data_IF_478433669136
#
_entry.id   IF_478433669136
#
_cell.length_a   1.000
_cell.length_b   1.000
_cell.length_c   1.000
_cell.angle_alpha   90.00
_cell.angle_beta   90.00
_cell.angle_gamma   90.00
#
_symmetry.space_group_name_H-M   'P 1'
#
loop_
_entity.id
_entity.type
_entity.pdbx_description
1 polymer ?
#
# COMPACT_ATOMS: atom_id res chain seq x y z
N UNK A 1 -41.69 -14.73 -38.01
CA UNK A 1 -40.49 -14.96 -37.71
C UNK A 1 -39.58 -13.91 -37.39
N UNK A 2 -39.85 -11.55 -37.58
CA UNK A 2 -38.91 -10.96 -37.21
C UNK A 2 -39.33 -10.65 -35.76
N UNK A 3 -40.65 -11.30 -35.06
CA UNK A 3 -40.81 -10.53 -33.67
C UNK A 3 -40.04 -11.02 -32.69
N UNK A 4 -39.46 -12.66 -32.87
CA UNK A 4 -38.38 -12.95 -31.97
C UNK A 4 -37.40 -12.59 -31.30
N UNK A 5 -36.70 -11.65 -31.79
CA UNK A 5 -36.01 -11.22 -31.99
C UNK A 5 -35.33 -9.75 -30.83
N UNK A 6 -36.72 -9.90 -30.87
CA UNK A 6 -36.88 -8.31 -30.25
C UNK A 6 -36.91 -8.45 -28.83
N UNK A 7 -37.07 -9.86 -28.36
CA UNK A 7 -37.21 -10.37 -26.99
C UNK A 7 -35.73 -10.11 -25.80
N UNK A 8 -34.45 -10.78 -27.09
CA UNK A 8 -33.52 -11.48 -26.54
C UNK A 8 -32.14 -10.02 -26.40
N UNK A 9 -32.75 -8.92 -26.87
CA UNK A 9 -31.72 -7.59 -26.91
C UNK A 9 -31.58 -7.15 -25.41
N UNK A 10 -32.79 -7.12 -24.44
CA UNK A 10 -33.18 -6.64 -23.14
C UNK A 10 -32.28 -7.25 -22.00
N UNK A 11 -31.63 -7.94 -22.35
CA UNK A 11 -30.81 -8.77 -20.97
C UNK A 11 -29.17 -8.36 -20.96
N UNK A 12 -29.02 -7.33 -21.62
CA UNK A 12 -27.44 -7.00 -21.92
C UNK A 12 -27.07 -5.38 -21.30
N UNK A 13 -27.16 -5.26 -20.14
CA UNK A 13 -27.25 -3.93 -19.74
C UNK A 13 -27.08 -3.38 -18.08
N UNK A 14 -26.95 -4.21 -17.65
CA UNK A 14 -26.20 -4.19 -15.85
C UNK A 14 -24.35 -4.85 -15.33
N UNK A 15 -23.49 -4.95 -16.32
CA UNK A 15 -21.97 -5.05 -15.94
C UNK A 15 -22.22 -3.90 -15.14
N UNK A 16 -22.62 -3.69 -13.95
CA UNK A 16 -22.17 -2.63 -12.97
C UNK A 16 -20.97 -2.73 -12.68
N UNK A 17 -19.42 -2.01 -13.37
CA UNK A 17 -18.06 -1.76 -13.19
C UNK A 17 -18.34 -2.20 -11.56
N UNK A 18 -18.33 -3.39 -10.33
CA UNK A 18 -18.36 -3.27 -9.04
C UNK A 18 -16.81 -2.58 -8.83
N UNK A 19 -16.31 -1.34 -8.22
CA UNK A 19 -15.74 -0.94 -7.60
C UNK A 19 -15.33 -1.81 -6.42
N UNK A 20 -14.54 -3.10 -6.40
CA UNK A 20 -14.36 -4.43 -5.51
C UNK A 20 -14.10 -2.97 -4.11
N UNK A 21 -15.17 -3.10 -3.20
CA UNK A 21 -15.10 -2.35 -1.93
C UNK A 21 -14.07 -3.21 -0.93
N UNK A 22 -13.46 -2.66 -0.11
CA UNK A 22 -12.34 -2.90 0.30
C UNK A 22 -12.49 -3.49 1.73
N UNK A 23 -12.07 -4.41 2.36
CA UNK A 23 -12.67 -5.19 3.53
C UNK A 23 -11.97 -4.07 4.55
N UNK A 24 -12.64 -4.06 5.96
CA UNK A 24 -12.03 -3.71 6.78
C UNK A 24 -10.54 -3.27 7.02
N UNK A 25 -9.95 -4.64 6.89
CA UNK A 25 -8.46 -4.79 7.20
C UNK A 25 -7.70 -4.00 6.39
N UNK A 26 -8.03 -4.09 4.69
CA UNK A 26 -7.67 -2.96 3.44
C UNK A 26 -7.77 -1.62 4.22
N UNK A 27 -8.86 -1.46 4.29
CA UNK A 27 -9.65 -0.12 4.96
C UNK A 27 -8.44 0.73 5.80
N UNK A 28 -8.01 -0.49 6.80
CA UNK A 28 -7.04 0.34 8.11
C UNK A 28 -5.67 0.79 7.67
N UNK A 29 -5.67 -0.65 6.76
CA UNK A 29 -4.02 -0.70 6.27
C UNK A 29 -4.10 0.33 5.15
N UNK A 30 -4.78 1.28 4.66
CA UNK A 30 -4.81 2.09 3.35
C UNK A 30 -4.79 3.57 4.28
N UNK A 31 -5.25 3.82 5.00
CA UNK A 31 -5.78 4.68 6.44
C UNK A 31 -3.81 4.73 6.92
N UNK A 32 -3.60 3.89 7.30
CA UNK A 32 -1.99 3.44 8.02
C UNK A 32 -0.67 4.19 6.98
N UNK A 33 -1.26 3.36 5.81
CA UNK A 33 -0.27 3.98 4.32
C UNK A 33 0.03 5.63 4.22
N UNK A 34 -1.40 6.07 4.44
CA UNK A 34 -2.07 7.55 3.96
C UNK A 34 -1.48 8.34 4.90
N UNK A 35 -1.31 8.25 6.38
CA UNK A 35 -0.80 8.81 7.32
C UNK A 35 0.68 9.05 7.34
N UNK A 36 1.51 7.62 6.93
CA UNK A 36 2.78 7.16 6.57
C UNK A 36 3.93 8.41 5.82
N UNK A 37 2.73 8.26 4.59
CA UNK A 37 3.05 9.00 3.46
C UNK A 37 3.04 10.31 3.48
N UNK A 38 1.91 10.83 4.16
CA UNK A 38 2.36 12.47 5.17
C UNK A 38 2.71 12.63 6.24
N UNK A 39 3.44 11.41 6.75
CA UNK A 39 4.43 11.83 8.10
C UNK A 39 5.53 12.36 7.44
N UNK A 40 6.01 12.27 6.21
CA UNK A 40 7.16 12.15 4.98
C UNK A 40 7.93 13.80 5.13
N UNK A 41 8.97 14.24 5.18
CA UNK A 41 9.50 15.26 5.12
C UNK A 41 9.01 16.27 3.90
N UNK A 42 9.88 15.48 2.96
CA UNK A 42 9.81 15.56 1.44
C UNK A 42 8.30 15.67 0.96
N UNK A 43 7.37 15.60 1.41
CA UNK A 43 5.59 15.33 1.20
C UNK A 43 5.35 17.12 1.58
N UNK A 44 4.84 18.01 0.63
CA UNK A 44 4.64 19.21 1.37
C UNK A 44 3.02 19.49 0.95
N UNK A 45 2.54 18.85 -0.26
CA UNK A 45 1.12 18.54 -0.65
C UNK A 45 0.06 17.88 -0.03
N UNK A 46 -1.02 17.96 -0.05
CA UNK A 46 -1.74 16.89 0.60
C UNK A 46 -2.07 15.99 -1.14
N UNK A 47 -2.05 14.93 -0.76
CA UNK A 47 -2.25 13.92 -1.80
C UNK A 47 -3.62 12.98 -1.62
N UNK A 48 -4.66 12.63 -2.72
CA UNK A 48 -5.46 11.45 -2.66
C UNK A 48 -5.36 10.43 -3.07
N UNK A 49 -6.19 9.15 -2.71
CA UNK A 49 -6.38 8.11 -3.33
C UNK A 49 -6.88 8.38 -4.48
N UNK A 50 -6.69 7.89 -5.36
CA UNK A 50 -7.44 7.84 -7.61
C UNK A 50 -7.65 6.50 -7.39
N UNK A 51 -7.00 5.68 -7.28
CA UNK A 51 -6.96 3.81 -7.61
C UNK A 51 -6.56 2.99 -6.70
N UNK A 52 -7.16 1.81 -6.48
CA UNK A 52 -6.47 0.85 -5.85
C UNK A 52 -6.16 0.03 -6.73
N UNK A 53 -4.82 -0.47 -7.13
CA UNK A 53 -4.93 -1.65 -7.96
C UNK A 53 -4.84 -2.69 -7.92
N UNK A 54 -4.35 -3.16 -6.40
CA UNK A 54 -4.01 -4.37 -6.07
C UNK A 54 -4.58 -4.33 -4.14
N UNK A 55 -5.47 -4.72 -4.10
CA UNK A 55 -5.36 -5.45 -2.44
C UNK A 55 -5.96 -6.69 -2.17
N UNK A 56 -5.04 -7.00 -1.60
CA UNK A 56 -5.31 -8.50 -0.63
C UNK A 56 -5.16 -8.02 1.54
N UNK A 57 -5.93 -9.03 1.24
CA UNK A 57 -5.64 -9.34 3.13
C UNK A 57 -5.54 -10.92 3.40
N UNK A 58 -5.21 -11.54 4.09
CA UNK A 58 -4.89 -12.89 4.80
C UNK A 58 -4.91 -12.93 6.28
N UNK A 59 -5.33 -13.99 6.79
CA UNK A 59 -5.17 -14.34 7.97
C UNK A 59 -3.94 -15.10 8.20
N UNK A 60 -3.30 -14.10 8.87
CA UNK A 60 -1.79 -15.08 9.40
C UNK A 60 -1.14 -15.32 11.21
N UNK A 61 -0.48 -15.79 11.14
CA UNK A 61 -0.12 -15.83 13.01
C UNK A 61 -0.35 -14.45 13.64
N UNK A 62 -0.64 -14.06 14.95
CA UNK A 62 -0.88 -13.40 15.19
C UNK A 62 -1.70 -12.01 15.08
N UNK A 63 -2.75 -12.01 14.17
CA UNK A 63 -3.54 -11.26 13.53
C UNK A 63 -3.95 -11.25 11.59
N UNK A 64 -3.89 -9.92 10.75
CA UNK A 64 -4.23 -9.99 9.69
C UNK A 64 -3.18 -9.73 8.61
N UNK A 65 -2.30 -10.19 7.82
CA UNK A 65 -1.66 -8.98 7.00
C UNK A 65 -2.67 -8.69 5.58
N UNK A 66 -1.90 -7.27 5.34
CA UNK A 66 -2.51 -6.55 4.47
C UNK A 66 -1.74 -5.99 3.33
N UNK A 67 -1.57 -6.44 2.06
CA UNK A 67 -0.66 -5.92 0.86
C UNK A 67 -1.64 -4.97 0.13
N UNK A 68 -1.39 -3.74 -0.12
CA UNK A 68 -1.84 -2.71 -1.24
C UNK A 68 -1.35 -2.05 -2.14
N UNK A 69 -1.79 -2.09 -3.33
CA UNK A 69 -1.21 -1.39 -4.46
C UNK A 69 -1.77 -0.56 -4.69
N UNK A 70 -1.27 0.67 -4.85
CA UNK A 70 -2.78 2.14 -4.87
C UNK A 70 -1.86 3.24 -5.54
N UNK A 71 -2.34 4.46 -6.37
CA UNK A 71 -2.33 5.41 -6.47
C UNK A 71 -2.58 6.23 -5.75
N UNK A 72 -2.01 7.55 -6.02
CA UNK A 72 -2.01 8.81 -5.23
C UNK A 72 -1.88 9.86 -5.99
N UNK A 73 -2.61 11.13 -5.79
CA UNK A 73 -2.51 12.28 -7.16
C UNK A 73 -2.76 13.55 -5.94
N UNK A 74 -1.73 14.36 -6.15
CA UNK A 74 -1.77 15.73 -6.01
C UNK A 74 -2.67 16.25 -5.78
N UNK A 75 -3.26 17.17 -4.45
CA UNK A 75 -4.51 18.01 -4.91
C UNK A 75 -3.95 19.51 -4.60
N UNK A 76 -4.91 20.46 -4.41
CA UNK A 76 -4.36 21.50 -4.68
C UNK A 76 -4.11 22.48 -3.06
N UNK A 77 -4.66 21.30 -1.77
CA UNK A 77 -4.40 21.76 -0.40
C UNK A 77 -2.71 21.47 -0.30
N UNK A 78 -2.22 22.31 0.92
CA UNK A 78 -0.93 21.52 1.74
C UNK A 78 -1.44 20.23 2.30
N UNK A 79 -0.20 19.47 2.81
CA UNK A 79 -0.04 18.43 3.61
C UNK A 79 -0.82 18.78 4.83
N UNK A 80 -0.69 19.71 5.49
CA UNK A 80 -1.32 20.10 6.91
C UNK A 80 -2.83 19.87 6.90
N UNK A 81 -3.68 19.93 5.86
CA UNK A 81 -5.21 19.50 5.39
C UNK A 81 -5.52 18.67 4.67
N UNK A 82 -4.67 16.98 4.73
CA UNK A 82 -4.58 16.16 3.89
C UNK A 82 -6.00 15.39 4.01
N UNK A 83 -6.41 15.56 5.10
CA UNK A 83 -7.56 14.23 5.73
C UNK A 83 -8.76 15.47 5.48
N UNK A 84 -8.98 16.80 5.01
CA UNK A 84 -9.82 17.60 4.53
C UNK A 84 -10.59 17.40 3.35
N UNK A 85 -11.76 16.71 3.13
CA UNK A 85 -12.58 16.21 1.76
C UNK A 85 -12.92 17.45 0.93
N UNK A 86 -12.97 18.48 1.36
CA UNK A 86 -12.61 19.71 0.11
C UNK A 86 -11.47 19.61 -0.82
N UNK A 87 -10.04 19.05 -0.44
CA UNK A 87 -9.39 19.29 -0.74
C UNK A 87 -9.24 18.03 -2.74
N UNK A 88 -9.63 18.71 -3.68
CA UNK A 88 -10.11 18.47 -4.93
C UNK A 88 -8.21 18.51 -5.81
N UNK A 89 -8.48 16.64 -5.61
CA UNK A 89 -6.89 16.30 -6.69
C UNK A 89 -7.05 17.48 -8.10
N UNK A 90 -5.99 17.75 -8.09
CA UNK A 90 -5.58 18.52 -9.06
C UNK A 90 -5.60 17.34 -10.54
N UNK A 91 -6.39 17.88 -11.37
CA UNK A 91 -6.20 17.23 -12.84
C UNK A 91 -5.33 16.32 -13.27
N UNK A 92 -3.79 17.70 -13.07
CA UNK A 92 -2.59 17.06 -13.65
C UNK A 92 -1.62 17.14 -12.71
N UNK A 93 -2.03 16.82 -11.33
CA UNK A 93 -1.67 17.14 -9.86
C UNK A 93 -0.01 15.78 -10.07
N UNK A 94 1.00 15.58 -9.57
CA UNK A 94 1.89 14.45 -9.39
C UNK A 94 1.36 13.28 -8.79
N UNK A 95 1.29 12.13 -9.68
CA UNK A 95 0.92 10.91 -9.18
C UNK A 95 2.26 10.32 -8.47
N UNK A 96 1.66 9.42 -7.59
CA UNK A 96 2.87 8.22 -6.81
C UNK A 96 2.20 6.72 -6.68
N UNK A 97 3.06 5.86 -7.69
CA UNK A 97 2.57 4.66 -7.13
C UNK A 97 3.17 3.84 -5.76
N UNK A 98 2.15 3.09 -5.32
CA UNK A 98 2.40 3.18 -3.37
C UNK A 98 2.14 1.59 -3.60
N UNK A 99 3.50 0.70 -2.83
CA UNK A 99 3.46 -0.35 -2.15
C UNK A 99 3.26 -0.57 -1.13
N UNK A 100 2.15 -0.84 -0.03
CA UNK A 100 2.31 -0.73 1.33
C UNK A 100 1.76 -2.12 2.04
N UNK A 101 2.30 -2.68 2.45
CA UNK A 101 2.44 -4.11 3.46
C UNK A 101 2.52 -3.68 5.04
N UNK A 102 1.19 -4.33 5.33
CA UNK A 102 0.57 -3.94 6.75
C UNK A 102 0.52 -5.04 7.59
N UNK A 103 0.94 -5.77 8.90
CA UNK A 103 0.74 -6.29 9.94
C UNK A 103 -0.27 -5.47 10.80
N UNK A 104 -1.49 -6.23 10.88
CA UNK A 104 -2.67 -6.10 11.92
C UNK A 104 -2.71 -7.04 13.15
N UNK A 105 -2.72 -6.58 14.09
CA UNK A 105 -3.13 -7.53 15.36
C UNK A 105 -4.45 -7.84 15.54
N UNK A 106 -5.55 -8.79 15.70
CA UNK A 106 -6.66 -9.48 15.63
C UNK A 106 -7.74 -8.24 16.14
N UNK A 107 -7.28 -6.82 16.82
CA UNK A 107 -7.97 -5.75 16.91
C UNK A 107 -8.13 -4.57 15.89
N UNK A 108 -7.33 -5.24 14.91
CA UNK A 108 -6.74 -3.94 14.16
C UNK A 108 -5.72 -3.05 14.13
N UNK A 109 -5.03 -3.17 15.38
CA UNK A 109 -3.92 -2.64 15.53
C UNK A 109 -2.57 -2.57 15.14
N UNK A 110 -2.01 -2.11 14.59
CA UNK A 110 -0.81 -2.14 13.39
C UNK A 110 0.89 -2.27 14.42
N UNK A 111 1.00 -3.67 13.82
CA UNK A 111 2.28 -4.10 14.78
C UNK A 111 3.32 -3.79 13.90
N UNK A 112 3.62 -4.08 12.56
CA UNK A 112 4.78 -3.62 11.98
C UNK A 112 3.73 -3.16 10.26
N UNK A 113 4.56 -2.16 9.67
CA UNK A 113 4.53 -1.98 7.99
C UNK A 113 5.63 -1.25 7.03
N UNK A 114 4.91 -1.34 6.66
CA UNK A 114 6.69 -1.09 5.39
C UNK A 114 5.44 -0.16 4.29
N UNK A 115 5.44 0.98 3.68
CA UNK A 115 5.23 1.93 2.73
C UNK A 115 5.93 2.15 1.95
N UNK A 116 6.19 2.25 0.57
CA UNK A 116 7.00 2.65 -0.26
C UNK A 116 6.30 3.31 -1.29
N UNK A 117 6.67 4.84 -1.84
CA UNK A 117 6.02 5.96 -2.87
C UNK A 117 6.93 6.13 -3.45
N UNK A 118 7.43 5.79 -4.19
CA UNK A 118 8.62 7.22 -4.99
C UNK A 118 8.55 7.74 -5.54
N UNK A 119 9.43 8.40 -5.76
CA UNK A 119 9.03 9.69 -6.95
C UNK A 119 9.29 9.19 -8.14
N UNK A 120 8.87 9.74 -9.17
CA UNK A 120 8.80 9.18 -10.21
C UNK A 120 10.55 9.44 -11.10
N UNK A 121 10.89 9.87 -11.00
CA UNK A 121 12.37 10.61 -11.27
C UNK A 121 13.34 9.48 -10.66
N UNK A 122 12.94 8.77 -9.85
CA UNK A 122 13.76 7.79 -9.53
C UNK A 122 13.41 6.25 -9.38
N UNK A 123 12.88 6.29 -10.90
CA UNK A 123 12.70 4.96 -11.67
C UNK A 123 14.20 3.92 -11.89
N UNK A 124 14.82 4.42 -10.82
CA UNK A 124 15.92 3.12 -10.99
C UNK A 124 15.17 2.65 -9.88
N UNK A 125 14.06 1.35 -10.65
CA UNK A 125 13.77 0.62 -9.56
C UNK A 125 14.59 -0.29 -8.08
N UNK A 126 15.08 -0.29 -7.10
CA UNK A 126 15.17 -1.18 -6.16
C UNK A 126 14.76 -1.87 -6.61
N UNK A 127 15.63 -3.48 -6.73
CA UNK A 127 14.98 -4.85 -7.29
C UNK A 127 13.54 -4.68 -6.22
N UNK A 128 12.71 -5.42 -6.87
CA UNK A 128 11.31 -5.62 -6.68
C UNK A 128 11.21 -6.69 -5.26
N UNK A 129 12.28 -7.91 -5.59
CA UNK A 129 12.66 -8.46 -4.31
C UNK A 129 13.05 -7.88 -3.56
N UNK A 130 13.30 -6.88 -3.35
CA UNK A 130 13.67 -5.89 -1.74
C UNK A 130 12.69 -5.95 -1.17
N UNK A 131 11.38 -5.14 -1.97
CA UNK A 131 10.06 -5.24 -1.86
C UNK A 131 9.59 -6.20 -1.15
N UNK A 132 9.66 -7.19 -1.86
CA UNK A 132 8.83 -8.22 -1.68
C UNK A 132 9.29 -9.02 -0.31
N UNK A 133 10.28 -9.04 -0.27
CA UNK A 133 11.40 -9.82 1.09
C UNK A 133 10.83 -8.68 2.54
N UNK A 134 11.21 -7.55 2.22
CA UNK A 134 10.65 -6.61 3.30
C UNK A 134 8.65 -6.90 3.34
N UNK A 135 7.97 -6.79 2.49
CA UNK A 135 6.61 -7.59 2.92
C UNK A 135 6.67 -8.74 3.58
N UNK A 136 7.14 -9.66 3.52
CA UNK A 136 7.62 -11.19 3.76
C UNK A 136 7.97 -11.01 5.68
N UNK A 137 8.48 -10.18 5.66
CA UNK A 137 9.06 -9.93 7.03
C UNK A 137 7.90 -9.26 8.00
N UNK A 138 7.48 -8.02 7.20
CA UNK A 138 6.16 -7.66 7.89
C UNK A 138 5.24 -8.48 8.32
N UNK A 139 4.70 -9.77 7.37
CA UNK A 139 3.72 -10.79 7.67
C UNK A 139 4.78 -11.60 8.69
N UNK A 140 5.12 -11.62 9.14
CA UNK A 140 5.83 -12.59 10.19
C UNK A 140 5.65 -11.29 11.21
N UNK A 141 5.50 -10.29 11.28
CA UNK A 141 5.32 -9.23 12.53
C UNK A 141 4.59 -10.20 13.67
N UNK A 142 4.91 -10.02 14.73
CA UNK A 142 3.42 -10.20 16.20
C UNK A 142 3.60 -9.19 17.40
N UNK A 143 2.97 -9.74 17.73
CA UNK A 143 2.83 -8.66 19.45
C UNK A 143 3.92 -9.53 20.46
N UNK A 144 4.75 -8.32 21.25
CA UNK A 144 5.06 -8.47 21.42
C UNK A 144 6.93 -8.85 21.53
N UNK A 145 6.74 -9.17 19.87
CA UNK A 145 7.93 -9.41 19.39
C UNK A 145 8.66 -7.90 19.33
N UNK A 146 9.19 -7.34 20.10
CA UNK A 146 10.44 -6.85 20.28
C UNK A 146 11.41 -7.15 19.90
N UNK A 147 12.36 -6.62 18.61
CA UNK A 147 13.50 -7.16 18.02
C UNK A 147 14.27 -7.29 18.90
N UNK A 148 14.45 -8.88 19.16
CA UNK A 148 15.37 -9.73 19.17
C UNK A 148 17.04 -9.29 18.78
N UNK A 149 16.94 -7.97 19.22
CA UNK A 149 18.89 -7.62 18.02
C UNK A 149 19.38 -8.74 18.81
N UNK A 150 19.73 -9.39 17.68
CA UNK A 150 20.76 -10.53 17.90
C UNK A 150 21.98 -9.92 17.17
N UNK A 151 23.03 -9.17 17.85
CA UNK A 151 24.11 -8.60 17.89
C UNK A 151 25.01 -9.85 17.79
N UNK A 152 25.58 -9.77 15.88
CA UNK A 152 26.29 -10.71 15.60
C UNK A 152 26.82 -11.05 13.51
N UNK A 153 25.84 -10.81 13.61
CA UNK A 153 26.10 -10.95 11.89
C UNK A 153 26.70 -10.36 11.07
N UNK A 154 27.52 -9.66 11.45
CA UNK A 154 28.67 -9.29 10.79
C UNK A 154 30.16 -9.64 11.34
N UNK A 155 30.56 -10.51 12.01
CA UNK A 155 31.89 -11.28 11.82
C UNK A 155 32.48 -11.12 10.70
N UNK A 156 33.23 -10.53 10.72
CA UNK A 156 34.05 -10.10 9.47
C UNK A 156 34.96 -11.16 8.52
N UNK A 157 34.73 -11.30 7.71
CA UNK A 157 36.05 -12.23 6.59
C UNK A 157 37.08 -11.55 7.17
N UNK A 158 37.77 -12.51 7.63
CA UNK A 158 39.38 -12.28 7.53
C UNK A 158 40.15 -12.78 6.40
N UNK A 159 40.44 -11.91 5.84
CA UNK A 159 41.74 -11.89 4.76
C UNK A 159 42.64 -12.89 5.37
N UNK A 160 43.62 -14.07 4.74
CA UNK A 160 44.41 -14.10 4.95
C UNK A 160 45.82 -13.26 4.87
N UNK A 161 46.66 -12.99 5.94
CA UNK A 161 47.69 -12.48 5.76
C UNK A 161 48.89 -12.50 4.83
N UNK A 162 49.36 -12.47 3.70
CA UNK A 162 50.57 -12.57 3.15
C UNK A 162 51.88 -12.55 3.97
N UNK A 163 52.33 -13.71 3.91
CA UNK A 163 53.57 -13.88 4.35
C UNK A 163 54.92 -13.71 3.21
#
# INVERSE_FOLDING_TARGET
MWQLLILLALWLGTVGLGRAELTAAQHQGLQVALEEFHKHPRVQWAFQKTSVDNAMDKPSQGGTFVRLEFTLQQTGCGKKDWKRTECKVKPNGRKRKCLACIKLNPEFKVLDRMVHCPIEMQTRQGPKEHQEAQCSRIEQAQEGAHRYYFPGQFAFLQHPASG
#
